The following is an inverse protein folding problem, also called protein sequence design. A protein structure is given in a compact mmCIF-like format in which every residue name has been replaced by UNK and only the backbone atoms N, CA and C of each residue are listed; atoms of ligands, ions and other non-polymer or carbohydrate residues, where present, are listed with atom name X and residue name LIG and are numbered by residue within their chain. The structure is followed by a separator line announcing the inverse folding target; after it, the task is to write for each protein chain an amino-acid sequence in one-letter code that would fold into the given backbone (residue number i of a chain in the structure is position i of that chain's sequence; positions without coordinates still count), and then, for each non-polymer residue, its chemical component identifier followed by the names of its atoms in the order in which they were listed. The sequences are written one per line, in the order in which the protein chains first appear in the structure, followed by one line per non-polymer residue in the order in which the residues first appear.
data_IF_520617283168
#
_entry.id   IF_520617283168
#
_cell.length_a   1.000
_cell.length_b   1.000
_cell.length_c   1.000
_cell.angle_alpha   90.00
_cell.angle_beta   90.00
_cell.angle_gamma   90.00
#
_symmetry.space_group_name_H-M   'P 1'
#
loop_
_entity.id
_entity.type
_entity.pdbx_description
1 polymer ?
#
# COMPACT_ATOMS: atom_id res chain seq x y z
N UNK A 1 14.36 4.31 -4.02
CA UNK A 1 15.35 4.59 -5.38
C UNK A 1 13.87 4.38 -6.32
N UNK A 2 13.59 3.09 -6.33
CA UNK A 2 12.52 2.89 -7.69
C UNK A 2 11.41 3.93 -7.64
N UNK A 3 10.87 4.85 -6.34
CA UNK A 3 9.72 5.96 -7.29
C UNK A 3 10.60 6.71 -8.14
N UNK A 4 11.83 7.50 -7.56
CA UNK A 4 12.53 8.52 -8.29
C UNK A 4 12.59 7.59 -9.77
N UNK A 5 13.31 6.41 -9.70
CA UNK A 5 13.27 6.08 -11.02
C UNK A 5 12.58 5.68 -12.03
N UNK A 6 11.05 5.06 -11.35
CA UNK A 6 9.96 4.83 -12.15
C UNK A 6 9.26 6.45 -12.52
N UNK A 7 9.38 7.42 -11.76
CA UNK A 7 9.42 8.86 -12.82
C UNK A 7 9.79 9.12 -13.36
N UNK A 8 11.47 8.97 -13.62
CA UNK A 8 12.12 9.49 -14.64
C UNK A 8 12.06 8.54 -15.78
N UNK A 9 11.34 7.48 -15.99
CA UNK A 9 10.84 6.45 -17.00
C UNK A 9 9.63 6.71 -17.23
N UNK A 10 8.74 7.66 -17.03
CA UNK A 10 7.41 8.11 -16.97
C UNK A 10 6.44 7.23 -16.54
N UNK A 11 6.68 7.07 -15.22
CA UNK A 11 5.58 6.32 -14.12
C UNK A 11 5.79 7.32 -13.08
N UNK A 12 4.63 8.85 -13.49
CA UNK A 12 4.76 9.85 -12.48
C UNK A 12 3.93 9.67 -11.23
N UNK A 13 3.00 8.45 -11.34
CA UNK A 13 2.04 8.57 -9.90
C UNK A 13 2.92 7.64 -9.05
N UNK A 14 4.24 6.79 -9.11
CA UNK A 14 4.77 5.96 -8.70
C UNK A 14 5.34 7.09 -7.42
N UNK A 15 4.98 6.61 -5.77
CA UNK A 15 5.10 7.21 -4.62
C UNK A 15 5.84 5.67 -3.79
N UNK A 16 6.53 5.98 -2.94
CA UNK A 16 7.33 5.00 -2.43
C UNK A 16 7.20 5.09 -0.62
N UNK A 17 7.20 3.63 -0.02
CA UNK A 17 7.14 3.82 1.35
C UNK A 17 8.43 3.92 1.81
N UNK A 18 8.55 4.67 2.65
CA UNK A 18 9.54 5.30 3.05
C UNK A 18 9.88 4.22 4.67
N UNK A 19 10.39 3.02 4.65
CA UNK A 19 11.09 2.32 5.72
C UNK A 19 10.90 1.29 6.45
N UNK A 20 8.80 1.18 6.29
CA UNK A 20 8.37 0.11 7.59
C UNK A 20 6.76 -0.06 5.94
N UNK A 21 6.35 -1.21 6.96
CA UNK A 21 5.00 -1.80 5.98
C UNK A 21 4.17 -0.26 5.87
N UNK A 22 3.34 -0.50 5.21
CA UNK A 22 2.20 0.56 4.68
C UNK A 22 1.30 0.73 6.26
N UNK A 23 1.33 1.63 6.68
CA UNK A 23 -0.11 2.16 7.34
C UNK A 23 -1.23 2.95 7.48
N UNK A 24 -2.14 2.52 7.83
CA UNK A 24 -3.60 2.94 8.18
C UNK A 24 -3.36 4.38 7.66
N UNK A 25 -3.04 5.48 8.04
CA UNK A 25 -2.62 6.70 7.79
C UNK A 25 -2.62 6.94 6.46
N UNK A 26 -1.40 6.18 6.02
CA UNK A 26 -0.81 6.36 4.47
C UNK A 26 -1.93 5.97 3.89
N UNK A 27 -2.81 4.86 4.33
CA UNK A 27 -3.75 4.36 3.39
C UNK A 27 -4.95 5.63 3.22
N UNK A 28 -5.47 6.00 4.14
CA UNK A 28 -6.07 7.52 4.17
C UNK A 28 -5.73 8.38 2.99
N UNK A 29 -4.62 8.42 3.09
CA UNK A 29 -4.10 9.26 2.72
C UNK A 29 -4.37 8.89 0.86
N UNK A 30 -4.03 8.08 0.56
CA UNK A 30 -4.28 7.61 -0.22
C UNK A 30 -5.40 7.38 -1.30
N UNK A 31 -6.07 7.35 -0.13
CA UNK A 31 -7.51 6.69 -0.83
C UNK A 31 -8.22 8.07 -1.10
N UNK A 32 -7.85 9.41 -0.57
CA UNK A 32 -8.26 11.01 -0.78
C UNK A 32 -8.02 11.28 -2.29
N UNK A 33 -6.55 10.25 -2.85
CA UNK A 33 -6.24 10.80 -4.42
C UNK A 33 -7.07 9.78 -5.37
N UNK A 34 -6.87 8.33 -4.94
CA UNK A 34 -7.12 7.50 -5.79
C UNK A 34 -8.12 6.21 -5.51
N UNK A 35 -9.14 5.56 -5.89
CA UNK A 35 -9.48 4.12 -5.63
C UNK A 35 -8.81 3.07 -5.68
N UNK A 36 -8.02 3.66 -6.74
CA UNK A 36 -7.22 2.06 -7.07
C UNK A 36 -6.17 2.08 -6.77
N UNK A 37 -5.15 1.51 -6.02
CA UNK A 37 -3.51 0.95 -5.71
C UNK A 37 -2.47 0.13 -6.86
N UNK A 38 -1.90 0.03 -7.54
CA UNK A 38 -1.02 -0.96 -7.96
C UNK A 38 0.30 -0.70 -6.90
N UNK A 39 0.18 -2.39 -5.78
CA UNK A 39 1.72 -2.33 -5.43
C UNK A 39 2.74 -3.10 -6.59
N UNK A 40 4.14 -2.92 -5.73
CA UNK A 40 4.93 -3.54 -6.62
C UNK A 40 6.09 -3.36 -5.18
N UNK A 41 6.53 -4.39 -4.98
CA UNK A 41 7.81 -4.70 -4.01
C UNK A 41 8.72 -5.52 -4.65
N UNK A 42 9.71 -5.34 -3.69
CA UNK A 42 10.90 -6.80 -4.02
C UNK A 42 10.13 -7.75 -3.81
N UNK A 43 10.03 -8.71 -5.21
CA UNK A 43 10.03 -10.21 -5.19
C UNK A 43 10.64 -11.40 -4.07
N UNK A 44 11.95 -10.75 -3.44
CA UNK A 44 12.12 -11.39 -2.35
C UNK A 44 11.30 -11.99 -0.98
N UNK A 45 11.65 -12.82 -0.04
CA UNK A 45 10.92 -13.11 1.15
C UNK A 45 10.63 -11.98 1.82
N UNK A 46 10.88 -11.26 2.09
CA UNK A 46 10.67 -9.85 3.09
C UNK A 46 10.04 -8.86 2.31
N UNK A 47 9.88 -8.71 0.89
CA UNK A 47 9.13 -7.81 0.27
C UNK A 47 7.85 -8.82 -0.50
N UNK A 48 7.99 -9.73 -0.47
CA UNK A 48 6.76 -10.97 0.11
C UNK A 48 5.69 -10.77 1.16
N UNK A 49 6.10 -10.71 2.14
CA UNK A 49 5.79 -10.39 3.49
C UNK A 49 5.25 -9.32 3.25
N UNK A 50 6.18 -7.93 2.72
CA UNK A 50 5.67 -6.60 2.70
C UNK A 50 4.23 -6.44 2.34
N UNK A 51 4.38 -7.04 1.06
CA UNK A 51 3.45 -7.35 0.04
C UNK A 51 1.69 -7.95 0.81
N UNK A 52 1.79 -8.79 1.58
CA UNK A 52 1.05 -9.16 2.24
C UNK A 52 0.07 -8.26 3.65
N UNK A 53 1.09 -7.89 3.85
CA UNK A 53 0.63 -7.12 5.15
C UNK A 53 0.18 -5.42 4.59
N UNK A 54 0.47 -5.26 3.48
CA UNK A 54 0.27 -4.02 2.72
C UNK A 54 -1.28 -4.18 2.09
N UNK A 55 -0.94 -5.47 1.35
CA UNK A 55 -2.59 -5.72 0.87
C UNK A 55 -3.72 -6.02 2.10
N UNK A 56 -3.34 -6.44 3.06
CA UNK A 56 -4.05 -6.53 4.61
C UNK A 56 -4.52 -5.22 4.82
N UNK A 57 -3.86 -4.53 5.31
CA UNK A 57 -4.11 -2.80 5.24
C UNK A 57 -4.96 -2.12 4.37
N UNK A 58 -4.96 -2.12 3.10
CA UNK A 58 -5.55 -1.71 1.83
C UNK A 58 -6.85 -2.02 1.80
N UNK A 59 -6.96 -3.28 2.40
CA UNK A 59 -8.35 -4.39 2.15
C UNK A 59 -9.35 -3.59 3.34
N UNK A 60 -8.35 -3.56 3.97
CA UNK A 60 -9.34 -2.72 5.79
C UNK A 60 -10.02 -1.56 5.14
N UNK A 61 -9.54 -0.73 4.23
CA UNK A 61 -9.64 0.34 4.18
C UNK A 61 -10.72 0.32 2.55
N UNK A 62 -10.70 -0.74 2.11
CA UNK A 62 -11.69 -0.57 0.77
C UNK A 62 -11.27 -0.04 -0.26
N UNK A 63 -9.77 -0.55 -0.63
CA UNK A 63 -8.94 0.46 -1.79
C UNK A 63 -9.41 -0.85 -2.84
N UNK A 64 -9.22 -0.73 -4.33
CA UNK A 64 -9.22 -1.55 -5.35
C UNK A 64 -7.28 -1.78 -5.47
N UNK A 65 -7.24 -2.98 -4.91
CA UNK A 65 -5.73 -3.29 -5.01
C UNK A 65 -5.10 -4.50 -6.40
N UNK A 66 -3.91 -3.82 -6.68
CA UNK A 66 -3.58 -4.45 -7.92
C UNK A 66 -2.15 -4.98 -7.46
N UNK A 67 -1.16 -6.18 -7.99
CA UNK A 67 -0.37 -6.51 -7.54
C UNK A 67 0.50 -6.58 -8.50
N UNK A 68 1.52 -6.01 -8.72
CA UNK A 68 2.66 -6.43 -10.08
C UNK A 68 3.78 -6.88 -9.66
N UNK A 69 4.37 -8.10 -10.37
CA UNK A 69 5.19 -8.87 -10.20
C UNK A 69 5.82 -8.36 -11.28
N UNK A 70 7.21 -8.59 -10.77
CA UNK A 70 8.09 -8.61 -11.59
C UNK A 70 8.81 -9.48 -11.98
N UNK A 71 9.00 -9.79 -13.30
CA UNK A 71 9.54 -11.32 -13.54
C UNK A 71 10.99 -11.02 -13.34
N UNK A 72 11.55 -12.03 -12.99
CA UNK A 72 12.88 -12.51 -12.86
C UNK A 72 13.84 -12.31 -11.31
N UNK A 73 12.58 -11.51 -10.54
CA UNK A 73 13.20 -11.14 -9.38
C UNK A 73 13.45 -9.40 -8.85
N UNK A 74 13.57 -8.91 -9.93
CA UNK A 74 14.39 -7.55 -10.08
C UNK A 74 13.39 -6.59 -9.19
N UNK A 75 13.78 -5.58 -8.74
CA UNK A 75 12.97 -4.37 -7.94
C UNK A 75 12.40 -3.58 -9.57
N UNK A 76 11.87 -2.60 -9.07
CA UNK A 76 11.02 -1.76 -9.98
C UNK A 76 12.28 -0.96 -10.38
N UNK A 77 13.14 -0.25 -10.07
CA UNK A 77 14.09 0.61 -10.48
C UNK A 77 15.41 -0.42 -11.54
N UNK A 78 15.31 -1.74 -10.95
CA UNK A 78 16.47 -2.56 -11.89
C UNK A 78 15.54 -3.30 -13.25
N UNK A 79 14.71 -3.26 -12.63
CA UNK A 79 13.66 -3.55 -14.18
C UNK A 79 13.56 -2.40 -15.35
N UNK A 80 12.98 -0.87 -14.63
CA UNK A 80 13.19 0.54 -15.84
C UNK A 80 14.47 0.58 -16.52
N UNK A 81 15.88 0.54 -15.16
CA UNK A 81 16.83 1.11 -15.94
C UNK A 81 17.48 0.05 -16.59
N UNK A 82 17.13 -1.50 -16.86
CA UNK A 82 17.32 -3.01 -17.72
C UNK A 82 16.63 -2.18 -19.23
N UNK A 83 15.56 -1.13 -19.18
CA UNK A 83 15.26 -1.09 -20.41
C UNK A 83 13.70 -1.87 -20.49
N UNK A 84 12.91 -2.23 -19.40
CA UNK A 84 11.71 -2.84 -19.06
C UNK A 84 10.53 -1.64 -19.36
N UNK A 85 9.54 -2.28 -19.80
CA UNK A 85 7.98 -1.49 -19.98
C UNK A 85 7.68 -1.53 -18.83
N UNK A 86 6.94 -0.81 -17.66
CA UNK A 86 6.54 -0.57 -16.40
C UNK A 86 4.58 -1.04 -17.02
N UNK A 87 4.56 -0.30 -18.12
CA UNK A 87 3.42 -0.10 -18.90
C UNK A 87 2.63 -1.41 -18.93
N UNK A 88 3.49 -2.35 -19.23
CA UNK A 88 2.92 -4.37 -19.59
C UNK A 88 2.89 -4.52 -18.24
N UNK A 89 3.38 -4.04 -17.47
CA UNK A 89 3.27 -4.62 -16.19
C UNK A 89 2.10 -4.27 -15.38
N UNK A 90 1.94 -2.75 -15.63
CA UNK A 90 0.46 -2.73 -15.10
C UNK A 90 -0.83 -3.32 -15.59
N UNK A 91 -0.76 -3.33 -16.72
CA UNK A 91 -1.55 -4.13 -17.61
C UNK A 91 -1.99 -5.26 -17.44
N UNK A 92 -0.84 -5.94 -16.71
CA UNK A 92 -0.73 -7.39 -16.38
C UNK A 92 -0.69 -7.72 -14.80
N UNK A 93 -1.41 -6.56 -13.94
CA UNK A 93 -0.96 -6.81 -12.91
C UNK A 93 -2.31 -7.55 -12.34
N UNK A 94 -1.86 -8.43 -11.17
CA UNK A 94 -2.82 -9.56 -10.79
C UNK A 94 -3.69 -9.04 -9.63
N UNK A 95 -4.57 -9.28 -9.34
CA UNK A 95 -5.46 -9.13 -8.11
C UNK A 95 -5.04 -9.52 -6.70
N UNK A 96 -5.55 -8.78 -5.83
CA UNK A 96 -4.81 -9.55 -4.61
C UNK A 96 -4.97 -11.19 -3.85
N UNK A 97 -6.33 -11.31 -4.56
CA UNK A 97 -6.62 -12.90 -4.22
C UNK A 97 -5.63 -13.79 -5.16
N UNK A 98 -5.54 -13.31 -6.48
CA UNK A 98 -4.55 -14.00 -7.07
C UNK A 98 -3.47 -13.93 -6.74
N UNK A 99 -2.25 -13.39 -6.75
CA UNK A 99 -1.01 -12.92 -6.07
C UNK A 99 -0.97 -13.93 -4.22
N UNK A 100 -2.37 -13.85 -4.11
CA UNK A 100 -2.33 -14.55 -2.45
C UNK A 100 -2.10 -15.84 -3.05
N UNK A 101 -2.70 -16.61 -3.58
CA UNK A 101 -2.77 -17.78 -4.35
C UNK A 101 -0.96 -18.36 -4.87
N UNK A 102 -1.13 -17.47 -5.55
CA UNK A 102 -0.02 -18.16 -6.94
C UNK A 102 1.65 -18.08 -5.38
N UNK A 103 1.55 -17.24 -4.05
CA UNK A 103 2.52 -17.18 -3.44
C UNK A 103 2.09 -18.14 -1.98
N UNK A 104 0.87 -19.13 -2.23
CA UNK A 104 0.44 -19.83 -1.74
C UNK A 104 1.75 -21.08 -0.65
N UNK A 105 1.81 -21.75 -1.71
CA UNK A 105 2.49 -22.93 -1.39
C UNK A 105 4.39 -22.02 -0.71
N UNK A 106 4.76 -21.11 -0.84
CA UNK A 106 5.74 -20.79 0.13
C UNK A 106 5.44 -20.70 1.39
N UNK A 107 4.07 -20.11 1.61
CA UNK A 107 3.36 -20.23 2.94
C UNK A 107 3.04 -21.42 4.06
N UNK A 108 2.38 -22.30 3.16
CA UNK A 108 1.73 -22.94 3.69
C UNK A 108 2.12 -24.78 2.71
N UNK A 109 1.71 -25.53 3.90
CA UNK A 109 2.22 -26.61 2.99
C UNK A 109 0.36 -27.52 2.71
N UNK A 110 0.67 -26.78 0.98
CA UNK A 110 -0.45 -27.13 0.57
C UNK A 110 -1.09 -28.95 0.38
N UNK A 111 -0.51 -29.83 0.82
CA UNK A 111 -0.31 -31.50 0.60
C UNK A 111 -0.73 -31.78 1.89
N UNK A 112 -0.81 -30.80 3.02
CA UNK A 112 -2.02 -30.84 4.65
C UNK A 112 -3.01 -30.34 4.79
N UNK A 113 -3.83 -31.21 5.17
CA UNK A 113 -5.25 -30.35 5.70
C UNK A 113 -5.01 -29.34 6.32
N UNK A 114 -4.28 -29.15 7.42
CA UNK A 114 -3.92 -27.85 8.22
C UNK A 114 -3.41 -26.71 7.06
N UNK A 115 -2.63 -26.79 6.57
CA UNK A 115 -2.16 -26.24 5.14
C UNK A 115 -3.57 -24.96 4.57
N UNK A 116 -4.12 -26.04 3.88
CA UNK A 116 -5.18 -25.57 3.02
C UNK A 116 -6.49 -25.03 4.22
N UNK A 117 -6.53 -25.60 4.90
CA UNK A 117 -7.18 -24.76 5.91
C UNK A 117 -7.06 -23.08 5.99
N UNK A 118 -6.00 -23.32 6.81
CA UNK A 118 -4.84 -21.79 6.88
C UNK A 118 -4.84 -20.57 5.32
N UNK A 119 -4.55 -21.33 4.62
CA UNK A 119 -4.93 -21.02 3.57
C UNK A 119 -6.34 -20.21 2.92
N UNK A 120 -7.24 -21.24 3.31
CA UNK A 120 -8.16 -20.84 2.70
C UNK A 120 -8.95 -19.90 3.70
N UNK A 121 -8.80 -19.81 4.73
CA UNK A 121 -9.05 -18.90 5.67
C UNK A 121 -8.74 -17.53 5.49
N UNK A 122 -7.43 -17.36 5.25
CA UNK A 122 -6.81 -16.07 4.92
C UNK A 122 -7.78 -15.36 4.05
N UNK A 123 -7.41 -16.39 2.66
CA UNK A 123 -7.81 -15.39 1.24
C UNK A 123 -9.36 -15.25 1.54
N UNK A 124 -9.96 -15.92 2.40
CA UNK A 124 -11.60 -15.81 2.62
C UNK A 124 -11.50 -13.99 3.59
N UNK A 125 -10.62 -14.11 4.62
CA UNK A 125 -10.59 -12.87 4.82
C UNK A 125 -10.20 -11.20 4.07
N UNK A 126 -9.94 -12.10 2.66
CA UNK A 126 -9.29 -11.18 1.55
C UNK A 126 -10.76 -10.78 0.24
N UNK A 127 -12.02 -11.89 0.86
CA UNK A 127 -12.88 -11.71 0.04
C UNK A 127 -13.91 -11.34 0.76
N UNK A 128 -13.81 -11.40 1.89
CA UNK A 128 -15.39 -10.90 2.98
C UNK A 128 -15.83 -9.53 2.89
N UNK A 129 -14.63 -8.49 2.95
CA UNK A 129 -14.64 -7.09 2.60
C UNK A 129 -15.68 -6.50 1.25
N UNK A 130 -15.43 -7.46 0.50
CA UNK A 130 -15.93 -7.02 -1.09
C UNK A 130 -17.30 -6.97 -1.15
N UNK A 131 -17.82 -5.46 -1.38
CA UNK A 131 -18.49 -5.03 -1.91
C UNK A 131 -19.67 -6.19 -2.84
N UNK A 132 -19.06 -6.44 -3.66
CA UNK A 132 -19.40 -7.19 -5.28
C UNK A 132 -19.95 -8.66 -4.56
N UNK A 133 -20.89 -9.15 -4.94
CA UNK A 133 -21.32 -10.21 -4.50
C UNK A 133 -20.77 -11.52 -5.67
N UNK A 134 -20.84 -10.29 -7.32
CA UNK A 134 -20.08 -11.18 -7.90
C UNK A 134 -18.91 -11.46 -8.03
N UNK A 135 -18.14 -10.39 -7.56
CA UNK A 135 -16.69 -10.19 -7.51
C UNK A 135 -16.32 -11.57 -6.40
N UNK A 136 -17.22 -11.71 -5.62
CA UNK A 136 -17.25 -12.48 -4.46
C UNK A 136 -17.08 -14.07 -5.04
N UNK A 137 -18.08 -14.26 -5.81
CA UNK A 137 -18.20 -15.50 -6.18
C UNK A 137 -17.93 -15.97 -7.38
N UNK A 138 -17.47 -15.00 -8.26
CA UNK A 138 -15.68 -15.16 -9.51
C UNK A 138 -14.63 -15.97 -8.14
N UNK A 139 -14.21 -14.94 -7.12
CA UNK A 139 -13.03 -15.56 -6.30
C UNK A 139 -13.55 -16.34 -5.44
N UNK A 140 -14.24 -16.89 -4.82
CA UNK A 140 -14.90 -18.14 -4.38
C UNK A 140 -14.61 -19.39 -5.09
N UNK A 141 -14.76 -19.32 -6.42
CA UNK A 141 -14.62 -20.25 -7.70
C UNK A 141 -13.38 -20.73 -7.72
N UNK A 142 -12.46 -19.33 -7.83
CA UNK A 142 -11.10 -19.25 -7.81
C UNK A 142 -10.45 -20.31 -6.74
N UNK A 143 -10.78 -20.39 -5.96
CA UNK A 143 -10.38 -20.59 -4.33
C UNK A 143 -10.61 -22.03 -4.54
N UNK A 144 -11.94 -22.61 -4.81
CA UNK A 144 -12.35 -24.02 -4.90
C UNK A 144 -11.78 -24.77 -5.80
N UNK A 145 -11.39 -24.47 -6.71
CA UNK A 145 -10.60 -24.92 -7.74
C UNK A 145 -9.21 -25.65 -7.30
N UNK A 146 -8.19 -24.25 -7.13
CA UNK A 146 -6.87 -24.39 -6.57
C UNK A 146 -7.02 -24.86 -5.36
N UNK A 147 -7.74 -24.93 -4.64
CA UNK A 147 -7.36 -25.87 -3.34
C UNK A 147 -8.43 -27.39 -3.29
N UNK A 148 -9.01 -27.50 -4.07
CA UNK A 148 -9.79 -28.55 -4.81
C UNK A 148 -10.82 -28.74 -3.25
N UNK A 149 -11.74 -27.60 -2.93
CA UNK A 149 -12.66 -27.57 -2.07
C UNK A 149 -14.21 -27.32 -2.78
N UNK A 150 -15.13 -27.96 -1.82
CA UNK A 150 -16.72 -27.41 -2.49
C UNK A 150 -16.70 -25.96 -1.92
N UNK A 151 -17.30 -25.28 -2.97
CA UNK A 151 -17.84 -23.67 -3.14
C UNK A 151 -18.89 -23.59 -2.03
N UNK A 152 -19.64 -24.96 -1.96
CA UNK A 152 -20.38 -24.92 -0.63
C UNK A 152 -19.95 -24.45 0.59
N UNK A 153 -18.86 -25.53 1.28
CA UNK A 153 -17.95 -25.34 2.06
C UNK A 153 -17.29 -23.89 2.48
N UNK A 154 -16.92 -23.31 1.36
CA UNK A 154 -16.32 -21.96 1.28
C UNK A 154 -17.12 -21.06 1.57
N UNK A 155 -18.33 -20.67 1.07
CA UNK A 155 -19.78 -19.81 1.58
C UNK A 155 -19.89 -19.88 2.96
N UNK A 156 -20.23 -21.36 3.14
CA UNK A 156 -20.04 -21.35 4.84
C UNK A 156 -18.90 -21.22 5.54
N UNK A 157 -17.66 -21.06 5.84
CA UNK A 157 -16.51 -20.98 6.52
C UNK A 157 -16.14 -18.96 6.28
N UNK A 158 -17.19 -18.45 5.13
CA UNK A 158 -16.94 -16.77 4.83
C UNK A 158 -17.85 -16.77 5.80
N UNK A 159 -18.88 -16.91 6.20
CA UNK A 159 -19.81 -16.83 7.38
C UNK A 159 -18.90 -16.51 8.96
N UNK A 160 -18.26 -17.45 8.85
CA UNK A 160 -17.90 -17.24 10.24
C UNK A 160 -16.61 -16.87 10.33
N UNK A 161 -15.35 -16.30 9.41
CA UNK A 161 -14.50 -16.12 9.73
C UNK A 161 -14.96 -14.65 9.90
N UNK A 162 -13.62 -14.35 10.95
CA UNK A 162 -13.90 -12.71 11.44
C UNK A 162 -13.71 -12.11 10.72
N UNK A 163 -13.72 -10.84 9.67
CA UNK A 163 -12.88 -9.83 9.09
C UNK A 163 -11.72 -9.40 10.53
N UNK A 164 -10.67 -9.15 9.81
CA UNK A 164 -9.88 -8.60 10.36
C UNK A 164 -10.22 -7.19 10.93
N UNK A 165 -10.74 -6.70 11.89
CA UNK A 165 -11.11 -5.72 12.33
C UNK A 165 -10.12 -4.62 12.49
N UNK A 166 -10.23 -3.65 11.12
CA UNK A 166 -9.05 -2.89 11.43
C UNK A 166 -8.87 -2.14 13.09
N UNK A 167 -7.22 -2.63 13.45
CA UNK A 167 -6.80 -2.10 14.60
C UNK A 167 -7.63 -0.57 14.70
N UNK A 168 -9.09 -0.74 16.06
CA UNK A 168 -9.75 0.14 16.86
C UNK A 168 -8.37 1.14 16.66
N UNK A 169 -7.91 2.09 16.52
CA UNK A 169 -7.00 3.57 16.54
C UNK A 169 -6.85 2.76 18.25
N UNK A 170 -5.90 2.87 18.77
CA UNK A 170 -6.06 2.96 20.49
C UNK A 170 -6.20 4.37 20.63
N UNK A 171 -7.20 4.76 21.25
CA UNK A 171 -7.02 6.57 20.99
C UNK A 171 -6.05 7.35 21.96
N UNK A 172 -4.82 6.95 21.24
CA UNK A 172 -3.39 7.65 21.30
C UNK A 172 -3.80 9.22 20.91
N UNK A 173 -4.53 9.12 21.46
CA UNK A 173 -4.23 11.44 21.69
C UNK A 173 -3.41 11.79 21.25
N UNK A 174 -3.52 12.33 20.05
CA UNK A 174 -2.22 12.09 19.03
C UNK A 174 -1.11 13.34 20.50
N UNK A 175 0.25 12.56 20.61
CA UNK A 175 0.50 13.41 21.51
C UNK A 175 0.97 14.83 20.92
N UNK A 176 0.77 15.69 21.15
CA UNK A 176 1.14 17.21 20.57
C UNK A 176 2.40 16.87 20.80
N UNK A 177 3.21 17.11 19.71
CA UNK A 177 4.25 16.87 19.71
C UNK A 177 5.19 18.41 19.54
N UNK A 178 5.22 18.38 21.44
CA UNK A 178 5.58 19.48 21.82
C UNK A 178 7.05 19.58 21.06
N UNK A 179 7.23 20.63 20.61
CA UNK A 179 8.67 21.04 19.82
C UNK A 179 9.36 21.92 21.47
N UNK A 180 10.53 21.08 21.76
CA UNK A 180 11.79 21.66 22.26
C UNK A 180 12.04 22.67 22.61
N UNK A 181 12.10 23.11 23.70
CA UNK A 181 13.10 24.69 23.41
C UNK A 181 14.07 24.84 22.68
N UNK A 182 14.74 24.23 22.42
CA UNK A 182 16.20 23.94 21.33
C UNK A 182 15.58 23.85 19.88
N UNK A 183 14.99 23.44 19.58
CA UNK A 183 14.25 23.12 18.76
C UNK A 183 13.41 24.74 17.82
N UNK A 184 12.69 25.68 19.04
CA UNK A 184 12.82 26.96 18.50
C UNK A 184 14.03 27.47 18.60
N UNK A 185 15.07 27.45 19.31
CA UNK A 185 16.44 27.91 19.34
C UNK A 185 17.33 27.81 17.54
N UNK A 186 17.07 26.36 17.22
CA UNK A 186 17.52 26.09 16.02
C UNK A 186 16.99 26.56 15.07
N UNK A 187 15.45 26.72 14.84
CA UNK A 187 14.46 27.32 13.48
C UNK A 187 15.26 28.83 13.52
N UNK A 188 15.27 29.83 15.07
CA UNK A 188 15.74 31.10 15.35
C UNK A 188 16.85 31.53 15.17
N UNK A 189 17.98 30.66 15.05
CA UNK A 189 18.96 30.89 14.60
C UNK A 189 19.55 30.49 13.33
N UNK A 190 18.47 29.73 12.54
CA UNK A 190 18.74 29.38 11.01
C UNK A 190 17.86 30.98 9.99
N UNK A 191 17.06 31.36 11.18
CA UNK A 191 15.53 32.74 10.48
C UNK A 191 16.77 33.64 10.73
N UNK A 192 17.68 34.03 12.06
CA UNK A 192 18.62 34.91 12.14
C UNK A 192 19.67 35.24 11.98
N UNK A 193 20.12 34.28 11.27
CA UNK A 193 21.45 34.34 10.43
C UNK A 193 21.11 34.43 8.95
N UNK A 194 20.39 34.45 8.47
CA UNK A 194 19.77 34.39 6.90
C UNK A 194 19.83 36.09 6.81
N UNK A 195 21.13 36.76 6.47
CA UNK A 195 20.98 37.83 6.07
C UNK A 195 20.13 37.62 4.81
N UNK A 196 19.22 37.37 4.40
CA UNK A 196 18.76 37.00 2.85
C UNK A 196 17.32 36.20 2.84
N UNK A 197 16.01 37.06 4.24
CA UNK A 197 15.43 36.50 4.50
C UNK A 197 14.43 36.51 3.20
N UNK A 198 14.78 37.15 2.38
CA UNK A 198 13.23 37.63 0.99
C UNK A 198 14.38 35.99 0.20
N UNK A 199 15.56 35.53 0.14
CA UNK A 199 15.67 35.14 -0.95
C UNK A 199 15.62 33.31 -0.54
N UNK A 200 15.02 33.15 1.36
CA UNK A 200 14.68 32.16 1.28
C UNK A 200 13.47 31.72 1.56
N UNK A 201 12.70 32.87 1.27
CA UNK A 201 11.16 32.81 0.97
C UNK A 201 11.15 32.75 -0.48
N UNK A 202 11.70 33.48 -1.38
CA UNK A 202 11.92 33.50 -2.69
C UNK A 202 12.71 31.99 -3.29
N UNK A 203 13.57 31.04 -2.43
CA UNK A 203 13.75 29.94 -2.97
C UNK A 203 12.66 29.04 -2.41
N UNK A 204 12.30 28.80 -1.40
CA UNK A 204 10.74 28.51 -0.79
C UNK A 204 9.81 28.25 -1.59
N UNK A 205 9.45 29.69 -2.08
CA UNK A 205 8.32 29.88 -3.26
C UNK A 205 8.59 28.87 -4.41
N UNK A 206 10.40 28.90 -5.28
CA UNK A 206 9.74 28.45 -5.95
C UNK A 206 9.96 27.08 -6.21
N UNK A 207 10.72 26.65 -4.92
CA UNK A 207 10.81 25.26 -5.31
C UNK A 207 9.08 24.56 -4.37
N UNK A 208 8.07 25.53 -3.79
CA UNK A 208 7.13 24.37 -3.56
C UNK A 208 5.99 25.06 -3.58
N UNK A 209 5.91 26.38 -4.48
CA UNK A 209 5.17 26.89 -5.44
C UNK A 209 3.73 27.11 -5.15
N UNK A 210 3.58 27.40 -3.16
CA UNK A 210 2.70 28.74 -2.78
C UNK A 210 2.89 29.92 -2.34
N UNK A 211 1.64 30.62 -3.04
CA UNK A 211 1.94 31.95 -2.94
C UNK A 211 1.08 32.22 -0.73
N UNK A 212 1.31 33.47 -0.30
CA UNK A 212 0.69 33.61 0.59
C UNK A 212 -0.43 33.57 0.84
N UNK A 213 -1.08 33.96 -0.62
CA UNK A 213 -2.54 33.63 -0.77
C UNK A 213 -3.44 32.39 -0.71
N UNK A 214 -2.60 31.51 -0.58
CA UNK A 214 -2.68 30.03 -0.99
C UNK A 214 -3.42 29.39 0.16
N UNK A 215 -2.88 30.38 1.61
CA UNK A 215 -2.73 29.89 3.04
C UNK A 215 -4.41 30.25 3.12
N UNK A 216 -5.36 31.00 2.22
CA UNK A 216 -6.72 31.77 3.06
C UNK A 216 -7.53 30.46 2.36
N UNK A 217 -7.01 29.75 1.68
CA UNK A 217 -7.71 28.81 0.64
C UNK A 217 -7.37 27.79 1.55
N UNK A 218 -6.60 27.57 2.35
CA UNK A 218 -6.52 26.19 3.26
C UNK A 218 -8.46 25.85 4.34
N UNK A 219 -8.79 25.23 4.36
CA UNK A 219 -9.91 25.48 4.94
C UNK A 219 -9.43 25.10 6.51
N UNK A 220 -10.67 26.59 7.33
CA UNK A 220 -10.02 26.09 8.83
C UNK A 220 -10.77 25.39 9.52
N UNK A 221 -10.22 24.43 9.82
CA UNK A 221 -10.07 23.05 11.06
C UNK A 221 -10.70 23.87 12.31
#
# INVERSE_FOLDING_TARGET
MDAVSLHAHGVHEAVAISGSALTADQVKLLKRITARIYLSLDADTAGQNATIASIETLMQHEMDIRIIAIPNGKDPDDFVRGGGDFSDLIASAQSAVHYYLSIAGTRYDLSSIPGKLSLARDILRLIKPIHSNLEKDIYLRQVADELNLSIESLYGEMRDVKTPIAPQESNKNPQKRVLHESTWYILASIFSSVDHFEDFFAWFHNVFAYNPRDWEQIPNF
#
